data_IF_232228317573
#
_entry.id   IF_232228317573
#
_cell.length_a   1.000
_cell.length_b   1.000
_cell.length_c   1.000
_cell.angle_alpha   90.00
_cell.angle_beta   90.00
_cell.angle_gamma   90.00
#
_symmetry.space_group_name_H-M   'P 1'
#
loop_
_entity.id
_entity.type
_entity.pdbx_description
1 polymer ?
#
# COMPACT_ATOMS: atom_id res chain seq x y z
N UNK A 1 10.67 32.43 4.07
CA UNK A 1 10.71 31.67 2.89
C UNK A 1 11.24 30.37 3.98
N UNK A 2 11.89 29.99 4.36
CA UNK A 2 12.67 28.92 5.02
C UNK A 2 11.61 28.05 5.74
N UNK A 3 10.95 28.70 6.60
CA UNK A 3 10.12 27.83 7.70
C UNK A 3 9.32 27.62 6.62
N UNK A 4 8.01 28.18 6.00
CA UNK A 4 7.53 27.84 4.77
C UNK A 4 7.59 26.57 4.39
N UNK A 5 8.71 26.69 3.73
CA UNK A 5 9.17 25.26 2.68
C UNK A 5 9.66 24.41 3.97
N UNK A 6 9.90 24.42 4.97
CA UNK A 6 10.39 23.19 5.94
C UNK A 6 8.70 22.51 6.56
N UNK A 7 8.03 23.25 6.94
CA UNK A 7 6.59 22.69 7.31
C UNK A 7 5.88 22.05 5.82
N UNK A 8 5.92 22.71 4.87
CA UNK A 8 5.57 22.12 3.52
C UNK A 8 6.19 20.68 3.40
N UNK A 9 7.54 20.78 3.31
CA UNK A 9 8.27 19.27 2.83
C UNK A 9 8.09 18.09 3.90
N UNK A 10 7.34 18.97 5.30
CA UNK A 10 7.37 18.10 6.64
C UNK A 10 5.78 16.99 6.05
N UNK A 11 4.68 18.12 5.10
CA UNK A 11 3.87 17.89 4.99
C UNK A 11 3.80 16.64 4.15
N UNK A 12 4.79 17.17 2.95
CA UNK A 12 4.51 15.96 1.90
C UNK A 12 5.32 14.68 1.93
N UNK A 13 6.32 14.49 2.64
CA UNK A 13 6.94 13.39 3.53
C UNK A 13 6.02 12.13 4.38
N UNK A 14 5.70 13.01 5.26
CA UNK A 14 4.37 11.90 6.15
C UNK A 14 3.30 11.73 5.93
N UNK A 15 2.42 12.90 5.18
CA UNK A 15 1.11 12.62 4.90
C UNK A 15 1.08 12.46 3.55
N UNK A 16 2.29 12.21 2.46
CA UNK A 16 1.26 11.96 0.97
C UNK A 16 2.37 11.02 0.98
N UNK A 17 4.07 11.29 0.60
CA UNK A 17 4.48 10.55 -0.46
C UNK A 17 5.14 9.08 0.11
N UNK A 18 5.17 9.07 1.25
CA UNK A 18 5.89 8.08 1.31
C UNK A 18 4.90 7.24 2.69
N UNK A 19 5.13 5.67 1.84
CA UNK A 19 4.57 4.50 3.11
C UNK A 19 5.10 4.68 4.62
N UNK A 20 3.92 3.97 5.54
CA UNK A 20 4.27 3.77 7.28
C UNK A 20 4.88 2.32 7.01
N UNK A 21 6.45 2.00 7.65
CA UNK A 21 6.69 1.34 7.33
C UNK A 21 6.20 -0.34 8.26
N UNK A 22 4.98 0.55 9.12
CA UNK A 22 4.01 -0.82 10.08
C UNK A 22 2.78 -1.33 8.93
N UNK A 23 2.26 -0.78 8.33
CA UNK A 23 1.28 -1.06 7.19
C UNK A 23 1.70 -1.19 5.11
N UNK A 24 2.99 -0.52 5.08
CA UNK A 24 3.02 -0.33 4.20
C UNK A 24 2.16 1.02 2.74
N UNK A 25 0.96 1.64 3.60
CA UNK A 25 0.70 2.33 3.38
C UNK A 25 0.67 3.84 3.39
N UNK A 26 0.61 4.81 2.29
CA UNK A 26 0.19 6.20 2.22
C UNK A 26 -0.48 6.39 3.12
N UNK A 27 -1.43 7.56 3.34
CA UNK A 27 -2.40 7.80 4.23
C UNK A 27 -3.22 8.10 3.09
N UNK A 28 -3.63 8.38 2.10
CA UNK A 28 -4.66 8.15 1.00
C UNK A 28 -5.10 6.88 0.99
N UNK A 29 -4.25 5.92 0.91
CA UNK A 29 -4.66 4.44 0.44
C UNK A 29 -5.00 3.78 1.71
N UNK A 30 -4.52 4.00 3.34
CA UNK A 30 -4.91 3.69 4.72
C UNK A 30 -6.41 4.37 4.54
N UNK A 31 -6.84 5.23 4.38
CA UNK A 31 -7.96 6.01 4.45
C UNK A 31 -9.23 4.90 3.46
N UNK A 32 -8.69 5.11 2.06
CA UNK A 32 -9.40 4.07 1.30
C UNK A 32 -9.92 2.65 1.66
N UNK A 33 -9.00 1.96 2.53
CA UNK A 33 -9.11 0.30 2.95
C UNK A 33 -10.36 0.72 3.97
N UNK A 34 -9.79 1.73 5.32
CA UNK A 34 -10.71 1.70 6.50
C UNK A 34 -11.83 2.37 6.10
N UNK A 35 -12.37 3.33 5.28
CA UNK A 35 -13.74 3.72 5.01
C UNK A 35 -14.66 2.83 3.98
N UNK A 36 -13.54 2.02 3.30
CA UNK A 36 -14.39 0.99 2.50
C UNK A 36 -14.64 -0.41 3.61
N UNK A 37 -14.12 -0.37 4.68
CA UNK A 37 -14.46 -1.19 5.42
C UNK A 37 -15.74 -0.93 6.75
N UNK A 38 -15.19 0.03 7.03
CA UNK A 38 -16.14 0.87 8.11
C UNK A 38 -17.83 0.93 7.25
N UNK A 39 -17.89 1.28 5.89
CA UNK A 39 -18.64 1.37 4.95
C UNK A 39 -19.23 -0.32 4.59
N UNK A 40 -18.80 -1.74 5.33
CA UNK A 40 -19.20 -2.69 5.20
C UNK A 40 -19.20 -3.06 3.44
N UNK A 41 -17.98 -2.32 3.05
CA UNK A 41 -17.80 -2.70 1.41
C UNK A 41 -16.84 -3.88 1.09
N UNK A 42 -16.68 -5.06 1.71
CA UNK A 42 -15.87 -5.80 2.09
C UNK A 42 -15.94 -6.64 1.02
N UNK A 43 -15.14 -8.17 0.67
CA UNK A 43 -14.82 -9.18 -0.35
C UNK A 43 -16.43 -9.93 -0.48
N UNK A 44 -16.85 -10.35 0.69
CA UNK A 44 -18.12 -11.01 1.26
C UNK A 44 -19.17 -10.52 0.61
N UNK A 45 -19.40 -8.89 0.47
CA UNK A 45 -20.54 -7.92 -0.19
C UNK A 45 -20.71 -7.89 -1.25
N UNK A 46 -21.46 -7.84 -2.32
CA UNK A 46 -21.63 -7.03 -3.34
C UNK A 46 -21.10 -5.82 -3.63
N UNK A 47 -19.99 -5.63 -5.26
CA UNK A 47 -19.74 -4.18 -5.64
C UNK A 47 -20.60 -2.91 -5.23
N UNK A 48 -19.77 -1.70 -4.86
CA UNK A 48 -20.71 -0.55 -4.87
C UNK A 48 -19.76 0.64 -6.24
N UNK A 49 -20.76 1.23 -6.69
CA UNK A 49 -20.31 2.35 -7.40
C UNK A 49 -19.07 2.88 -6.88
N UNK A 50 -18.25 2.95 -7.70
CA UNK A 50 -16.88 3.70 -7.00
C UNK A 50 -16.79 5.15 -6.87
N UNK A 51 -17.94 5.69 -7.17
CA UNK A 51 -18.22 7.38 -6.83
C UNK A 51 -18.68 7.07 -5.77
N UNK A 52 -19.54 6.64 -4.80
CA UNK A 52 -19.94 6.17 -3.39
C UNK A 52 -18.97 6.15 -2.64
N UNK A 53 -18.03 5.22 -3.09
CA UNK A 53 -16.57 5.18 -1.87
C UNK A 53 -15.57 6.46 -2.21
N UNK A 54 -15.43 6.80 -2.83
CA UNK A 54 -14.69 8.58 -3.50
C UNK A 54 -15.46 9.75 -2.65
N UNK A 55 -16.75 9.74 -2.67
CA UNK A 55 -17.59 10.56 -2.02
C UNK A 55 -17.16 10.56 -0.52
N UNK A 56 -17.66 9.05 -0.25
CA UNK A 56 -17.66 8.95 1.56
C UNK A 56 -15.77 9.27 2.10
N UNK A 57 -15.25 8.72 1.38
CA UNK A 57 -13.79 9.30 1.51
C UNK A 57 -13.03 10.72 1.76
N UNK A 58 -13.61 11.59 0.70
CA UNK A 58 -13.39 12.37 0.42
C UNK A 58 -13.85 13.08 1.30
N UNK A 59 -15.56 13.51 2.13
CA UNK A 59 -16.16 14.39 3.00
C UNK A 59 -16.17 13.61 4.55
N UNK A 60 -15.33 12.57 4.43
CA UNK A 60 -15.01 11.86 5.59
C UNK A 60 -13.45 12.16 6.31
N UNK A 61 -12.67 11.51 5.50
CA UNK A 61 -11.43 11.50 5.72
C UNK A 61 -10.18 12.05 5.13
N UNK A 62 -10.71 12.34 3.75
CA UNK A 62 -9.36 13.02 2.85
C UNK A 62 -9.80 14.08 2.09
N UNK A 63 -9.73 15.28 2.62
CA UNK A 63 -10.14 16.85 1.83
C UNK A 63 -9.32 17.22 1.02
N UNK A 64 -8.92 16.44 -0.21
CA UNK A 64 -8.30 16.36 -1.38
C UNK A 64 -8.71 15.96 -2.52
N UNK A 65 -8.69 16.31 -3.76
CA UNK A 65 -9.80 15.99 -5.17
C UNK A 65 -10.05 14.73 -5.55
N UNK A 66 -11.24 14.24 -5.84
CA UNK A 66 -11.56 12.77 -6.02
C UNK A 66 -11.12 12.41 -6.89
N UNK A 67 -10.47 12.88 -7.88
CA UNK A 67 -9.23 12.23 -9.06
C UNK A 67 -8.38 11.33 -8.47
N UNK A 68 -8.01 12.47 -7.65
CA UNK A 68 -6.38 11.67 -6.69
C UNK A 68 -7.05 10.37 -6.24
N UNK A 69 -8.17 10.65 -5.22
CA UNK A 69 -8.68 9.58 -4.68
C UNK A 69 -8.81 8.32 -5.48
N UNK A 70 -9.74 8.92 -6.54
CA UNK A 70 -10.14 7.57 -7.58
C UNK A 70 -8.81 6.88 -8.11
N UNK A 71 -7.51 7.54 -8.62
CA UNK A 71 -6.69 7.50 -9.04
C UNK A 71 -5.97 6.26 -8.23
N UNK A 72 -5.64 6.83 -6.95
CA UNK A 72 -4.90 5.85 -6.20
C UNK A 72 -5.54 4.54 -5.47
N UNK A 73 -7.42 4.50 -5.70
CA UNK A 73 -7.90 3.20 -5.41
C UNK A 73 -8.15 2.73 -7.09
N UNK A 74 -7.94 2.64 -7.60
CA UNK A 74 -7.62 2.05 -9.46
C UNK A 74 -6.20 1.48 -9.11
N UNK A 75 -5.28 2.14 -8.77
CA UNK A 75 -3.86 1.48 -9.00
C UNK A 75 -3.83 0.26 -7.72
N UNK A 76 -4.69 0.27 -6.74
CA UNK A 76 -4.65 -0.56 -5.90
C UNK A 76 -5.66 -1.99 -6.08
N UNK A 77 -6.48 -1.52 -7.60
CA UNK A 77 -7.44 -2.70 -8.07
C UNK A 77 -6.06 -3.70 -9.56
N UNK A 78 -5.04 -2.55 -9.67
CA UNK A 78 -4.22 -3.57 -10.60
C UNK A 78 -3.55 -4.52 -10.17
N UNK A 79 -3.44 -5.03 -11.06
CA UNK A 79 -3.38 -6.78 -10.56
C UNK A 79 -1.42 -7.08 -11.39
N UNK A 80 -1.30 -6.14 -13.00
CA UNK A 80 -0.17 -5.84 -13.14
C UNK A 80 0.85 -4.44 -12.13
N UNK A 81 0.60 -3.80 -11.20
CA UNK A 81 0.71 -3.27 -10.36
C UNK A 81 1.15 -3.58 -8.94
N UNK A 82 0.38 -4.26 -8.84
CA UNK A 82 0.29 -4.89 -7.45
C UNK A 82 0.66 -6.62 -7.29
N UNK A 83 1.16 -6.92 -6.42
CA UNK A 83 1.69 -8.18 -6.07
C UNK A 83 0.45 -8.98 -5.49
N UNK A 84 -0.22 -8.74 -4.67
CA UNK A 84 -1.58 -8.76 -3.98
C UNK A 84 -2.80 -7.46 -3.86
N UNK A 85 -3.35 -7.52 -4.54
CA UNK A 85 -4.07 -6.28 -5.13
C UNK A 85 -5.86 -6.25 -3.34
N UNK A 86 -5.55 -4.80 -3.31
CA UNK A 86 -6.44 -4.41 -2.40
C UNK A 86 -7.79 -4.06 -2.38
N UNK A 87 -7.84 -4.04 -3.42
CA UNK A 87 -9.39 -3.79 -3.96
C UNK A 87 -9.69 -3.91 -5.87
N UNK A 88 -11.05 -4.79 -5.09
CA UNK A 88 -11.50 -5.67 -6.18
C UNK A 88 -12.61 -4.83 -7.21
N UNK A 89 -11.75 -4.69 -8.50
CA UNK A 89 -13.08 -3.73 -9.24
C UNK A 89 -13.45 -4.26 -10.48
N UNK A 90 -14.77 -4.04 -10.41
CA UNK A 90 -15.87 -4.51 -11.93
C UNK A 90 -15.50 -2.89 -12.90
N UNK A 91 -15.23 -2.93 -14.07
CA UNK A 91 -15.13 -2.01 -15.03
C UNK A 91 -13.97 -2.07 -15.66
N UNK A 92 -13.68 -1.16 -16.52
CA UNK A 92 -12.26 -0.55 -16.86
C UNK A 92 -11.58 0.00 -15.63
N UNK A 93 -10.23 -0.89 -15.53
CA UNK A 93 -9.67 -0.43 -14.42
C UNK A 93 -8.57 0.29 -15.37
N UNK A 94 -8.20 0.27 -16.25
CA UNK A 94 -7.13 0.92 -17.03
C UNK A 94 -6.74 -0.50 -17.91
N UNK A 95 -5.25 -0.17 -18.63
CA UNK A 95 -4.77 -1.33 -18.65
C UNK A 95 -3.15 -1.06 -18.51
N UNK A 96 -2.75 -2.31 -19.28
CA UNK A 96 -0.80 -2.29 -18.59
C UNK A 96 0.07 -1.73 -19.89
N UNK A 97 -1.06 -1.33 -21.15
CA UNK A 97 -0.30 -0.68 -22.47
C UNK A 97 -0.52 1.10 -21.98
N UNK A 98 -1.07 1.66 -20.86
CA UNK A 98 -1.34 3.11 -20.70
C UNK A 98 -3.15 3.25 -20.74
N UNK A 99 -3.87 2.68 -20.85
CA UNK A 99 -5.19 3.12 -21.24
C UNK A 99 -5.24 3.94 -20.12
N UNK A 100 -6.33 4.71 -20.18
CA UNK A 100 -7.42 5.03 -18.48
C UNK A 100 -8.12 4.41 -18.13
N UNK A 101 -8.27 4.23 -17.01
CA UNK A 101 -9.63 3.57 -16.37
C UNK A 101 -10.75 4.27 -16.63
N UNK A 102 -12.28 4.00 -16.54
CA UNK A 102 -13.02 4.53 -17.10
C UNK A 102 -13.60 5.36 -15.50
N UNK A 103 -14.14 6.31 -16.02
CA UNK A 103 -14.72 7.36 -14.72
C UNK A 103 -15.63 6.83 -13.60
N UNK A 104 -15.08 6.85 -12.60
CA UNK A 104 -15.64 6.38 -11.51
C UNK A 104 -17.06 6.54 -11.32
N UNK A 105 -18.02 7.33 -12.18
CA UNK A 105 -19.73 6.43 -12.10
C UNK A 105 -19.90 5.19 -12.83
N UNK A 106 -19.00 5.25 -13.76
CA UNK A 106 -19.44 3.48 -14.68
C UNK A 106 -18.57 2.25 -13.75
N UNK A 107 -17.44 2.47 -13.05
CA UNK A 107 -16.88 1.51 -12.03
C UNK A 107 -17.53 0.76 -10.70
N UNK A 108 -17.43 -0.29 -9.91
CA UNK A 108 -17.68 -0.41 -8.97
C UNK A 108 -16.65 -1.22 -8.61
N UNK A 109 -16.22 -1.08 -7.09
CA UNK A 109 -15.38 -1.39 -5.76
C UNK A 109 -15.79 -2.38 -5.10
N UNK A 110 -15.30 -2.95 -4.32
CA UNK A 110 -14.86 -3.73 -2.65
C UNK A 110 -13.60 -3.92 -2.39
N UNK A 111 -13.29 -4.32 -1.12
CA UNK A 111 -12.23 -4.56 -0.51
C UNK A 111 -11.92 -6.05 -0.95
N UNK A 112 -11.05 -6.52 -1.43
CA UNK A 112 -10.36 -7.88 -1.50
C UNK A 112 -10.22 -8.63 -0.29
N UNK A 113 -10.34 -10.09 -0.34
CA UNK A 113 -9.97 -10.69 1.11
C UNK A 113 -8.73 -10.40 1.69
N UNK A 114 -7.98 -10.28 0.77
CA UNK A 114 -6.76 -10.45 1.74
C UNK A 114 -6.21 -8.45 1.98
N UNK A 115 -7.16 -7.52 1.90
CA UNK A 115 -6.79 -6.39 2.56
C UNK A 115 -7.78 -6.77 3.71
N UNK A 116 -8.80 -7.34 3.91
CA UNK A 116 -9.35 -7.44 5.02
C UNK A 116 -8.26 -8.04 6.19
N UNK A 117 -7.34 -8.82 5.98
CA UNK A 117 -6.37 -9.14 6.99
C UNK A 117 -5.42 -7.93 7.21
N UNK A 118 -5.08 -6.61 6.48
CA UNK A 118 -4.86 -5.29 6.95
C UNK A 118 -5.44 -4.75 8.06
N UNK A 119 -7.15 -4.77 7.96
CA UNK A 119 -7.80 -4.74 8.99
C UNK A 119 -8.60 -5.62 10.08
N UNK A 120 -7.77 -6.59 10.00
CA UNK A 120 -8.12 -7.57 11.21
C UNK A 120 -8.16 -7.29 12.58
N UNK A 121 -8.80 -7.05 13.49
CA UNK A 121 -8.80 -6.60 14.89
C UNK A 121 -8.51 -5.17 14.81
N UNK A 122 -8.66 -4.26 14.41
CA UNK A 122 -8.72 -3.17 14.06
C UNK A 122 -9.95 -2.43 14.79
N UNK A 123 -10.98 -3.28 15.25
CA UNK A 123 -11.60 -2.68 16.56
C UNK A 123 -11.57 -2.99 18.00
N UNK A 124 -10.31 -3.70 18.15
CA UNK A 124 -9.98 -4.17 19.38
C UNK A 124 -8.17 -3.42 19.94
N UNK A 125 -8.86 -2.70 19.86
CA UNK A 125 -7.77 -0.90 20.28
C UNK A 125 -6.29 -1.29 19.90
N UNK A 126 -5.70 -1.98 18.76
CA UNK A 126 -4.58 -2.84 18.72
C UNK A 126 -3.88 -1.39 17.74
N UNK A 127 -4.25 -0.68 17.30
CA UNK A 127 -3.83 0.99 16.31
C UNK A 127 -4.15 1.96 17.12
N UNK A 128 -3.05 3.20 17.35
CA UNK A 128 -3.58 4.64 17.50
C UNK A 128 -4.53 5.19 16.68
N UNK A 129 -5.10 6.21 16.89
CA UNK A 129 -6.11 7.04 16.33
C UNK A 129 -6.44 8.40 16.33
N UNK A 130 -6.49 9.05 15.72
CA UNK A 130 -6.29 10.27 15.77
C UNK A 130 -7.64 10.65 14.80
N UNK A 131 -8.18 12.26 15.42
CA UNK A 131 -9.13 12.41 14.98
C UNK A 131 -9.37 13.26 13.06
N UNK A 132 -9.89 13.05 12.42
CA UNK A 132 -9.97 13.22 10.84
C UNK A 132 -9.81 15.15 10.80
N UNK A 133 -9.71 15.51 9.84
CA UNK A 133 -9.37 16.16 9.32
C UNK A 133 -10.83 17.97 9.92
N UNK A 134 -11.85 17.63 10.22
CA UNK A 134 -12.52 18.51 10.65
C UNK A 134 -13.42 18.22 12.76
N UNK A 135 -12.46 16.81 12.50
CA UNK A 135 -12.99 16.68 14.27
C UNK A 135 -14.66 16.05 14.22
N UNK A 136 -14.45 15.64 13.58
CA UNK A 136 -16.26 14.50 13.56
C UNK A 136 -15.96 13.31 13.91
N UNK A 137 -15.03 12.56 13.40
CA UNK A 137 -14.98 11.18 13.19
C UNK A 137 -13.10 11.18 13.69
N UNK A 138 -13.03 10.02 14.18
CA UNK A 138 -12.02 9.53 14.37
C UNK A 138 -11.12 8.25 13.14
N UNK A 139 -9.90 8.35 12.97
CA UNK A 139 -9.35 7.80 11.70
C UNK A 139 -7.75 6.90 12.33
N UNK A 140 -7.91 5.63 11.55
CA UNK A 140 -6.54 4.90 12.27
C UNK A 140 -5.48 5.69 11.68
N UNK A 141 -4.43 5.85 12.46
CA UNK A 141 -2.74 6.24 12.06
C UNK A 141 -1.95 5.33 11.60
N UNK A 142 -2.18 3.83 11.48
CA UNK A 142 -1.82 2.97 11.38
C UNK A 142 -3.09 1.87 10.96
N UNK A 143 -2.79 0.80 10.25
CA UNK A 143 -3.61 -0.73 10.09
C UNK A 143 -2.67 -1.59 10.84
N UNK A 144 -3.54 -2.89 11.52
CA UNK A 144 -3.09 -3.76 12.65
C UNK A 144 -1.68 -4.40 11.70
N UNK A 145 -2.55 -4.86 10.09
CA UNK A 145 -1.44 -5.68 9.28
C UNK A 145 -0.90 -6.67 10.18
N UNK A 146 -1.77 -7.58 9.41
CA UNK A 146 -1.54 -9.22 10.02
C UNK A 146 -0.19 -10.02 9.14
N UNK A 147 -0.17 -9.18 8.16
CA UNK A 147 0.70 -9.70 6.91
C UNK A 147 2.08 -8.22 6.63
N UNK A 148 3.04 -8.44 6.23
CA UNK A 148 3.55 -7.39 5.85
C UNK A 148 3.57 -6.90 4.29
N UNK A 149 2.94 -6.06 4.17
CA UNK A 149 2.21 -5.60 2.97
C UNK A 149 3.23 -4.75 2.71
N UNK A 150 3.93 -3.42 2.98
CA UNK A 150 5.44 -3.17 2.53
C UNK A 150 6.14 -4.02 1.67
N UNK A 151 6.62 -5.38 1.82
CA UNK A 151 7.53 -5.96 1.29
C UNK A 151 6.51 -6.82 0.34
N UNK A 152 5.51 -6.98 0.55
CA UNK A 152 4.69 -7.78 -0.33
C UNK A 152 4.03 -7.17 -1.36
N UNK A 153 3.33 -5.71 -1.31
CA UNK A 153 3.15 -4.87 -2.47
C UNK A 153 4.38 -4.11 -2.81
N UNK A 154 5.22 -3.71 -2.13
CA UNK A 154 6.38 -2.65 -2.37
C UNK A 154 6.14 -1.39 -1.96
N UNK A 155 6.77 -0.18 -2.31
CA UNK A 155 6.00 1.33 -2.62
C UNK A 155 6.97 1.94 -3.50
N UNK A 156 6.57 2.75 -3.93
CA UNK A 156 7.24 3.71 -4.83
C UNK A 156 7.01 5.13 -4.25
N UNK A 157 7.64 6.82 -3.96
CA UNK A 157 7.21 7.69 -3.31
C UNK A 157 8.29 8.58 -3.69
N UNK A 158 8.47 9.83 -3.89
CA UNK A 158 8.96 10.98 -4.19
C UNK A 158 8.35 12.06 -3.39
N UNK A 159 8.95 12.81 -2.61
CA UNK A 159 9.39 13.77 -1.52
C UNK A 159 10.39 14.39 -1.59
N UNK A 160 9.95 15.77 -0.90
CA UNK A 160 11.30 16.48 -0.75
C UNK A 160 12.12 16.41 -0.02
N UNK A 161 13.89 15.76 -0.45
CA UNK A 161 14.62 15.43 -0.05
C UNK A 161 14.79 13.95 0.26
N UNK A 162 13.80 13.02 -0.32
CA UNK A 162 14.17 11.91 -0.32
C UNK A 162 12.95 10.87 -1.04
N UNK A 163 13.49 9.78 -1.72
CA UNK A 163 12.63 9.04 -2.03
C UNK A 163 12.44 7.39 -1.65
N UNK A 164 11.58 6.79 -1.98
CA UNK A 164 12.18 5.35 -1.95
C UNK A 164 11.14 4.44 -2.90
N UNK A 165 11.64 2.99 -3.44
CA UNK A 165 11.56 2.55 -4.59
C UNK A 165 11.77 0.66 -3.76
N UNK A 166 10.66 0.47 -3.10
CA UNK A 166 11.22 -0.52 -2.58
C UNK A 166 10.10 -1.96 -3.75
N UNK A 167 10.55 -2.67 -3.54
CA UNK A 167 10.39 -3.86 -5.15
C UNK A 167 9.16 -4.80 -4.40
N UNK A 168 7.97 -5.63 -4.56
CA UNK A 168 7.20 -6.25 -4.08
C UNK A 168 8.19 -7.46 -4.30
N UNK A 169 7.53 -8.72 -3.20
CA UNK A 169 8.15 -9.35 -2.92
C UNK A 169 6.56 -10.94 -2.62
N UNK A 170 7.01 -12.23 -3.04
CA UNK A 170 6.18 -12.85 -3.07
C UNK A 170 5.58 -13.19 -1.14
N UNK A 171 4.58 -13.25 -0.93
CA UNK A 171 3.52 -13.17 0.32
C UNK A 171 4.37 -14.80 0.65
N UNK A 172 4.68 -16.15 0.40
CA UNK A 172 4.74 -16.58 1.25
C UNK A 172 6.22 -16.56 1.84
N UNK A 173 6.96 -16.25 0.60
CA UNK A 173 8.58 -15.85 1.21
C UNK A 173 8.68 -14.95 2.23
N UNK A 174 7.60 -14.19 1.85
CA UNK A 174 7.76 -12.93 2.99
C UNK A 174 7.28 -13.04 4.23
N UNK A 175 6.47 -13.94 4.17
CA UNK A 175 6.28 -14.41 5.66
C UNK A 175 6.95 -15.69 6.12
N UNK A 176 7.65 -16.49 5.58
CA UNK A 176 8.91 -17.14 6.19
C UNK A 176 10.15 -15.99 6.71
N UNK A 177 10.00 -15.09 6.34
CA UNK A 177 11.54 -14.38 6.44
C UNK A 177 10.91 -13.48 7.86
N UNK A 178 9.37 -14.01 8.11
CA UNK A 178 9.04 -13.20 9.16
C UNK A 178 9.34 -14.12 10.38
N UNK A 179 8.54 -15.02 10.32
CA UNK A 179 8.99 -16.62 11.32
C UNK A 179 10.34 -16.79 11.00
N UNK A 180 10.99 -16.80 10.52
CA UNK A 180 12.71 -16.97 10.84
C UNK A 180 12.84 -16.10 11.85
N UNK A 181 12.65 -14.55 11.73
CA UNK A 181 13.06 -13.67 12.58
C UNK A 181 12.57 -14.09 14.18
N UNK A 182 11.18 -14.38 13.92
CA UNK A 182 10.83 -14.68 15.13
C UNK A 182 11.52 -15.48 15.89
N UNK A 183 11.59 -16.31 15.32
CA UNK A 183 12.62 -17.58 16.11
C UNK A 183 14.00 -17.41 16.14
N UNK A 184 14.93 -16.47 15.48
CA UNK A 184 15.92 -16.30 15.67
C UNK A 184 15.92 -14.84 15.44
N UNK A 185 15.59 -13.90 16.53
CA UNK A 185 16.02 -12.12 16.09
C UNK A 185 17.16 -11.71 15.81
N UNK A 186 18.65 -12.68 15.83
CA UNK A 186 19.50 -12.63 15.51
C UNK A 186 19.74 -13.04 13.91
N UNK A 187 18.74 -13.21 13.50
CA UNK A 187 19.24 -13.37 12.08
C UNK A 187 19.92 -12.41 11.39
N UNK A 188 20.93 -13.07 10.16
CA UNK A 188 21.15 -12.39 8.93
C UNK A 188 20.53 -11.85 7.78
N UNK A 189 21.68 -10.94 7.19
CA UNK A 189 20.38 -11.06 5.96
C UNK A 189 20.86 -11.65 5.08
N UNK A 190 21.52 -12.62 4.72
CA UNK A 190 22.15 -13.73 4.12
C UNK A 190 21.34 -14.89 4.50
N UNK A 191 21.06 -15.26 5.88
CA UNK A 191 19.95 -16.19 6.51
C UNK A 191 18.97 -16.33 5.53
N UNK A 192 18.11 -14.81 5.69
CA UNK A 192 16.96 -14.12 5.72
C UNK A 192 16.56 -14.69 3.94
N UNK A 193 17.84 -14.11 3.21
CA UNK A 193 17.91 -14.76 1.57
C UNK A 193 17.68 -15.71 1.00
N UNK A 194 17.82 -17.25 2.17
CA UNK A 194 17.51 -18.18 1.56
C UNK A 194 16.32 -18.64 1.72
N UNK A 195 15.26 -17.48 2.25
CA UNK A 195 13.69 -18.27 2.39
C UNK A 195 13.22 -16.84 1.16
N UNK A 196 13.51 -15.35 1.55
CA UNK A 196 13.08 -14.63 0.37
C UNK A 196 14.16 -14.07 -0.47
N UNK A 197 14.44 -14.87 -1.50
CA UNK A 197 16.08 -14.68 -2.40
C UNK A 197 15.88 -12.90 -2.93
N UNK A 198 14.46 -12.70 -3.36
CA UNK A 198 14.49 -11.35 -3.96
C UNK A 198 13.38 -10.81 -4.15
N UNK A 199 12.92 -10.10 -5.29
CA UNK A 199 11.96 -9.34 -5.50
C UNK A 199 10.74 -10.53 -6.03
N UNK A 200 9.49 -10.15 -6.64
CA UNK A 200 8.73 -11.23 -7.36
C UNK A 200 7.56 -10.21 -7.54
N UNK A 201 7.91 -9.61 -8.99
CA UNK A 201 6.70 -9.17 -9.66
C UNK A 201 5.83 -9.34 -10.50
N UNK A 202 4.63 -8.79 -10.36
CA UNK A 202 3.22 -8.66 -10.75
C UNK A 202 3.24 -9.81 -12.31
N UNK A 203 4.10 -9.21 -13.08
CA UNK A 203 4.30 -9.59 -14.70
C UNK A 203 5.20 -10.19 -15.00
N UNK A 204 5.77 -11.47 -13.99
CA UNK A 204 7.33 -11.76 -13.71
C UNK A 204 8.31 -11.55 -13.94
N UNK A 205 9.45 -11.69 -14.66
CA UNK A 205 10.90 -11.56 -15.52
C UNK A 205 11.69 -12.22 -14.54
N UNK A 206 13.10 -12.60 -15.05
CA UNK A 206 14.01 -12.74 -14.61
C UNK A 206 14.52 -12.05 -14.04
N UNK A 207 15.25 -11.90 -12.71
CA UNK A 207 16.39 -11.55 -12.14
C UNK A 207 17.88 -11.74 -12.59
N UNK A 208 18.33 -10.93 -13.04
CA UNK A 208 20.02 -11.09 -13.35
C UNK A 208 20.81 -10.81 -12.40
N UNK A 209 21.37 -12.04 -11.41
CA UNK A 209 22.24 -11.75 -10.74
C UNK A 209 22.05 -11.98 -9.17
N UNK A 210 22.45 -11.92 -8.21
CA UNK A 210 21.80 -11.72 -7.01
C UNK A 210 23.05 -10.76 -5.91
N UNK A 211 23.79 -10.00 -6.35
CA UNK A 211 24.72 -9.00 -5.93
C UNK A 211 24.40 -7.89 -5.72
N UNK A 212 23.11 -7.06 -6.61
CA UNK A 212 22.79 -5.90 -6.18
C UNK A 212 21.12 -6.22 -5.37
N UNK A 213 20.52 -7.44 -5.59
CA UNK A 213 19.37 -7.84 -4.16
C UNK A 213 20.09 -7.68 -2.74
N UNK A 214 21.54 -8.08 -2.87
CA UNK A 214 21.85 -8.53 -1.58
C UNK A 214 22.39 -7.14 -0.87
N UNK A 215 22.84 -6.05 -1.76
CA UNK A 215 23.58 -5.04 -1.92
C UNK A 215 22.05 -4.27 -0.93
N UNK A 216 21.36 -4.28 -1.89
CA UNK A 216 19.88 -3.89 -1.76
C UNK A 216 19.44 -3.79 -0.48
N UNK A 217 19.28 -4.97 -0.05
CA UNK A 217 18.65 -6.00 1.23
C UNK A 217 20.01 -5.32 2.48
N UNK A 218 20.88 -5.51 2.69
CA UNK A 218 22.04 -4.85 3.98
C UNK A 218 22.29 -2.75 3.77
N UNK A 219 21.73 -2.85 2.37
CA UNK A 219 22.25 -1.20 2.43
C UNK A 219 21.07 0.02 2.04
N UNK A 220 20.06 -0.60 1.86
CA UNK A 220 18.92 -0.04 1.24
C UNK A 220 18.91 0.99 -0.19
N UNK A 221 20.68 0.66 -0.54
CA UNK A 221 20.50 0.97 -2.46
C UNK A 221 21.15 -0.40 -3.08
N UNK A 222 20.52 -0.54 -4.05
CA UNK A 222 21.18 -1.44 -5.31
C UNK A 222 20.33 -1.31 -6.08
N UNK A 223 20.79 -2.10 -7.22
CA UNK A 223 20.82 -2.15 -8.70
C UNK A 223 19.72 -3.65 -9.01
N UNK A 224 18.60 -4.00 -9.42
CA UNK A 224 18.54 -5.16 -10.14
C UNK A 224 18.08 -5.09 -11.67
N UNK A 225 18.61 -5.98 -12.23
CA UNK A 225 18.46 -5.81 -13.66
C UNK A 225 17.60 -7.54 -14.05
N UNK A 226 16.54 -7.00 -14.45
CA UNK A 226 15.69 -7.74 -15.31
C UNK A 226 15.38 -7.89 -16.46
N UNK A 227 15.31 -9.22 -17.61
CA UNK A 227 14.83 -9.78 -18.36
C UNK A 227 13.69 -10.43 -18.89
#
# INVERSE_FOLDING_TARGET
MGERFGRYSKYIIQERALPDIRDGLKPVQRRILYSMNKDGNTHDKGYRKSAKSVGNIMGNFHPHGDSSIYDAMVRMSQDWKNREILVEMHGNNGSMDGDPPAAMRYTEARLSEIAGYLLQDIDKNTVPWAWNFDDTEKEPTVLPAAFPNLLVNGATGIAVGMATNIPPHNLAETIDAVKLMMDNPGVTTRELMEVLPGPDFPTGGLVMGKSGIHRAYETGKGSIVLR
#
